data_IF_721385279987
#
_entry.id   IF_721385279987
#
_cell.length_a   1.000
_cell.length_b   1.000
_cell.length_c   1.000
_cell.angle_alpha   90.00
_cell.angle_beta   90.00
_cell.angle_gamma   90.00
#
_symmetry.space_group_name_H-M   'P 1'
#
loop_
_entity.id
_entity.type
_entity.pdbx_description
1 polymer ?
#
# COMPACT_ATOMS: atom_id res chain seq x y z
N UNK A 1 10.04 11.58 -12.35
CA UNK A 1 9.65 10.72 -12.62
C UNK A 1 8.74 10.20 -14.17
N UNK A 2 9.29 9.39 -15.12
CA UNK A 2 8.90 8.77 -16.41
C UNK A 2 7.90 7.90 -16.17
N UNK A 3 7.33 7.58 -16.95
CA UNK A 3 6.15 6.67 -17.27
C UNK A 3 6.94 5.00 -16.64
N UNK A 4 7.58 5.01 -17.35
CA UNK A 4 8.31 3.27 -16.86
C UNK A 4 9.31 3.81 -15.37
N UNK A 5 9.67 4.52 -15.12
CA UNK A 5 10.14 4.40 -13.62
C UNK A 5 8.67 4.43 -12.51
N UNK A 6 7.49 4.94 -13.07
CA UNK A 6 6.00 4.72 -12.49
C UNK A 6 5.80 3.37 -11.94
N UNK A 7 5.77 2.68 -13.47
CA UNK A 7 5.21 1.40 -14.02
C UNK A 7 6.35 0.28 -12.66
N UNK A 8 7.31 0.52 -12.88
CA UNK A 8 8.52 -0.29 -12.05
C UNK A 8 8.35 -0.15 -10.93
N UNK A 9 8.59 0.91 -9.98
CA UNK A 9 8.10 0.88 -8.24
C UNK A 9 6.60 0.72 -8.00
N UNK A 10 5.42 0.80 -9.40
CA UNK A 10 4.15 0.40 -8.55
C UNK A 10 4.44 -0.96 -8.88
N UNK A 11 4.90 -1.45 -9.28
CA UNK A 11 5.04 -2.98 -9.35
C UNK A 11 5.83 -3.77 -8.46
N UNK A 12 7.00 -2.35 -7.59
CA UNK A 12 7.53 -3.16 -6.59
C UNK A 12 6.77 -2.67 -5.50
N UNK A 13 5.64 -1.94 -5.04
CA UNK A 13 4.92 -1.92 -4.54
C UNK A 13 3.77 -3.15 -4.04
N UNK A 14 3.29 -3.16 -5.23
CA UNK A 14 2.54 -4.93 -5.16
C UNK A 14 2.89 -5.80 -4.80
N UNK A 15 3.67 -6.27 -5.57
CA UNK A 15 4.96 -7.37 -5.15
C UNK A 15 5.53 -8.05 -4.03
N UNK A 16 5.43 -6.02 -3.12
CA UNK A 16 6.35 -6.06 -1.43
C UNK A 16 4.43 -6.40 -0.38
N UNK A 17 3.26 -6.04 -1.19
CA UNK A 17 2.50 -6.26 0.02
C UNK A 17 1.81 -7.61 -0.67
N UNK A 18 1.89 -8.02 -1.73
CA UNK A 18 1.72 -9.80 -1.92
C UNK A 18 2.25 -10.51 -1.23
N UNK A 19 3.60 -10.31 -1.08
CA UNK A 19 4.84 -11.17 -0.29
C UNK A 19 4.30 -11.33 0.65
N UNK A 20 3.82 -10.06 1.35
CA UNK A 20 3.27 -9.79 3.09
C UNK A 20 2.31 -10.59 3.11
N UNK A 21 1.80 -10.99 2.42
CA UNK A 21 0.48 -12.19 2.70
C UNK A 21 0.46 -13.67 2.56
N UNK A 22 2.04 -13.68 1.95
CA UNK A 22 2.18 -15.13 1.74
C UNK A 22 1.42 -16.17 3.14
N UNK A 23 1.83 -15.53 4.06
CA UNK A 23 2.01 -16.16 5.23
C UNK A 23 0.99 -15.78 5.88
N UNK A 24 -0.12 -15.19 5.27
CA UNK A 24 -1.34 -14.55 6.09
C UNK A 24 -2.50 -15.72 5.30
N UNK A 25 -3.53 -16.28 6.43
CA UNK A 25 -4.89 -16.64 6.28
C UNK A 25 -5.87 -16.21 5.59
N UNK A 26 -5.71 -16.75 4.50
CA UNK A 26 -7.06 -15.65 3.20
C UNK A 26 -8.39 -15.54 4.24
N UNK A 27 -8.40 -16.35 4.49
CA UNK A 27 -10.42 -16.50 5.59
C UNK A 27 -10.00 -15.23 6.66
N UNK A 28 -8.47 -14.71 6.68
CA UNK A 28 -8.79 -13.30 7.97
C UNK A 28 -8.75 -12.04 7.23
N UNK A 29 -7.82 -12.25 5.84
CA UNK A 29 -7.33 -10.95 5.12
C UNK A 29 -6.91 -11.78 3.65
N UNK A 30 -7.20 -10.99 2.67
CA UNK A 30 -7.20 -11.35 1.78
C UNK A 30 -6.42 -10.40 0.69
N UNK A 31 -5.26 -10.62 -0.37
CA UNK A 31 -4.95 -9.35 -1.25
C UNK A 31 -4.85 -10.03 -2.51
N UNK A 32 -5.52 -8.96 -3.25
CA UNK A 32 -5.62 -9.44 -4.24
C UNK A 32 -5.55 -8.28 -5.46
N UNK A 33 -4.87 -8.83 -6.96
CA UNK A 33 -4.87 -7.56 -8.04
C UNK A 33 -5.78 -7.86 -8.84
N UNK A 34 -6.68 -6.76 -9.41
CA UNK A 34 -7.93 -7.19 -10.10
C UNK A 34 -7.47 -5.76 -11.58
N UNK A 35 -8.18 -5.67 -12.37
CA UNK A 35 -8.07 -4.59 -13.35
C UNK A 35 -6.64 -3.61 -13.08
N UNK A 36 -5.51 -3.94 -12.50
CA UNK A 36 -4.50 -3.04 -12.16
C UNK A 36 -4.91 -2.35 -10.59
N UNK A 37 -5.86 -2.92 -10.32
CA UNK A 37 -5.94 -2.28 -8.98
C UNK A 37 -5.61 -3.00 -8.09
N UNK A 38 -5.24 -3.00 -6.46
CA UNK A 38 -4.42 -4.05 -5.58
C UNK A 38 -5.62 -3.77 -4.58
N UNK A 39 -6.81 -4.79 -4.14
CA UNK A 39 -7.46 -5.03 -3.05
C UNK A 39 -7.03 -5.78 -1.79
N UNK A 40 -7.14 -5.34 -0.61
CA UNK A 40 -6.77 -5.60 0.60
C UNK A 40 -8.43 -5.95 1.33
N UNK A 41 -8.99 -7.38 1.43
CA UNK A 41 -10.36 -7.83 1.95
C UNK A 41 -9.89 -7.90 3.05
N UNK A 42 -10.84 -7.77 4.29
CA UNK A 42 -10.73 -8.36 5.35
C UNK A 42 -12.15 -9.52 6.17
N UNK A 43 -12.00 -10.27 6.64
CA UNK A 43 -13.80 -10.98 7.31
C UNK A 43 -13.93 -10.35 8.08
N UNK A 44 -13.72 -9.19 8.82
CA UNK A 44 -14.67 -8.72 9.67
C UNK A 44 -15.35 -7.72 8.88
N UNK A 45 -14.89 -7.52 7.96
CA UNK A 45 -15.64 -6.81 6.47
C UNK A 45 -14.86 -5.48 6.11
N UNK A 46 -15.29 -4.53 5.17
CA UNK A 46 -14.07 -3.25 4.72
C UNK A 46 -12.98 -3.67 4.07
N UNK A 47 -12.51 -3.12 3.55
CA UNK A 47 -11.15 -3.48 2.44
C UNK A 47 -10.53 -2.11 2.50
N UNK A 48 -8.89 -2.45 1.92
CA UNK A 48 -8.18 -1.49 1.57
C UNK A 48 -7.67 -1.41 0.10
N UNK A 49 -8.38 -0.40 -0.86
CA UNK A 49 -8.24 -0.50 -2.22
C UNK A 49 -7.11 0.77 -2.66
N UNK A 50 -5.98 0.10 -3.44
CA UNK A 50 -4.82 0.75 -3.85
C UNK A 50 -4.86 0.83 -5.45
N UNK A 51 -5.52 1.80 -6.20
CA UNK A 51 -5.52 2.66 -7.38
C UNK A 51 -4.38 3.23 -7.80
N UNK A 52 -3.51 2.67 -8.89
CA UNK A 52 -2.47 3.34 -9.62
C UNK A 52 -3.88 4.51 -10.52
N UNK A 53 -2.77 5.87 -10.19
CA UNK A 53 -3.11 7.25 -11.13
C UNK A 53 -1.76 7.46 -11.97
N UNK A 54 -1.42 6.89 -13.42
CA UNK A 54 -0.76 7.05 -14.26
C UNK A 54 -0.45 8.22 -14.49
N UNK A 55 -1.31 9.21 -14.99
CA UNK A 55 -1.37 11.08 -15.38
C UNK A 55 -0.64 11.03 -13.80
N UNK A 56 -0.59 11.15 -13.00
CA UNK A 56 -0.21 11.88 -11.72
C UNK A 56 0.89 11.27 -11.62
N UNK A 57 1.44 10.47 -12.10
CA UNK A 57 2.47 9.17 -10.99
C UNK A 57 2.07 9.28 -9.81
N UNK A 58 0.90 8.79 -9.07
CA UNK A 58 0.41 8.74 -7.39
C UNK A 58 0.14 7.26 -7.34
N UNK A 59 0.01 6.66 -6.16
CA UNK A 59 -1.12 5.68 -6.17
C UNK A 59 -2.23 6.16 -5.39
N UNK A 60 -3.41 5.94 -5.39
CA UNK A 60 -4.65 6.43 -4.40
C UNK A 60 -4.98 5.04 -3.34
N UNK A 61 -5.47 5.28 -2.29
CA UNK A 61 -5.83 4.15 -1.20
C UNK A 61 -6.92 4.60 -1.09
N UNK A 62 -7.82 3.99 -0.84
CA UNK A 62 -9.31 4.14 -0.05
C UNK A 62 -9.18 3.09 0.87
N UNK A 63 -9.74 3.11 2.43
CA UNK A 63 -9.79 2.50 3.21
C UNK A 63 -11.22 2.56 4.08
N UNK A 64 -11.73 1.87 3.51
CA UNK A 64 -13.32 1.46 3.63
C UNK A 64 -13.77 1.62 5.54
N UNK A 65 -12.94 1.13 6.44
CA UNK A 65 -13.23 0.57 7.44
C UNK A 65 -13.04 2.73 8.05
N UNK A 66 -11.94 3.53 7.73
CA UNK A 66 -11.80 4.81 8.51
C UNK A 66 -12.83 5.68 7.33
N UNK A 67 -13.66 5.30 6.06
CA UNK A 67 -14.13 6.39 5.28
C UNK A 67 -13.08 7.31 4.90
N UNK A 68 -11.93 7.15 4.83
CA UNK A 68 -10.53 8.38 4.48
C UNK A 68 -9.97 7.77 2.76
N UNK A 69 -9.61 8.46 2.37
CA UNK A 69 -8.62 8.12 1.02
C UNK A 69 -7.47 9.34 1.54
N UNK A 70 -6.35 8.53 1.07
CA UNK A 70 -4.60 8.59 1.02
C UNK A 70 -4.66 9.17 -0.56
N UNK A 71 -3.35 10.28 -1.19
CA UNK A 71 -3.01 9.94 -2.43
C UNK A 71 -1.12 10.07 -2.08
N UNK A 72 -0.75 8.77 -2.75
CA UNK A 72 0.46 8.59 -2.20
C UNK A 72 1.87 8.99 -3.58
N UNK A 73 1.96 9.88 -3.48
CA UNK A 73 3.56 10.70 -4.26
C UNK A 73 5.08 9.78 -4.19
N UNK A 74 5.51 9.60 -4.97
CA UNK A 74 6.93 9.18 -4.72
C UNK A 74 7.91 9.93 -4.61
N UNK A 75 8.69 9.95 -2.99
CA UNK A 75 9.45 11.36 -3.15
C UNK A 75 11.37 10.33 -3.20
N UNK A 76 11.41 10.58 -4.72
CA UNK A 76 12.91 9.60 -4.82
C UNK A 76 13.94 9.81 -3.79
N UNK A 77 14.26 10.87 -2.84
CA UNK A 77 15.63 11.19 -1.91
C UNK A 77 14.99 10.32 -0.70
N UNK A 78 14.22 10.13 -0.57
CA UNK A 78 13.37 8.45 0.59
C UNK A 78 13.37 7.74 0.23
N UNK A 79 12.89 7.41 -0.92
CA UNK A 79 12.78 5.98 -1.92
C UNK A 79 11.62 5.49 -1.22
N UNK A 80 10.91 6.58 -0.99
CA UNK A 80 8.90 6.63 -0.36
C UNK A 80 8.05 6.81 -0.99
N UNK A 81 6.94 5.77 -0.40
CA UNK A 81 5.49 7.16 -1.08
C UNK A 81 5.04 7.46 0.20
N UNK A 82 5.24 9.01 -0.25
CA UNK A 82 4.62 9.33 1.38
C UNK A 82 3.07 10.40 0.55
N UNK A 83 2.27 10.89 1.42
CA UNK A 83 0.87 11.09 0.84
C UNK A 83 1.10 12.65 1.18
N UNK A 84 0.54 12.82 -0.44
CA UNK A 84 0.52 14.15 -1.17
C UNK A 84 0.33 15.02 -0.82
N UNK A 85 -0.92 15.06 0.46
CA UNK A 85 -1.35 16.37 1.27
C UNK A 85 -0.26 17.05 2.61
N UNK A 86 0.80 16.00 2.24
CA UNK A 86 1.58 16.31 3.56
C UNK A 86 1.20 15.86 4.91
N UNK A 87 0.61 15.19 4.80
CA UNK A 87 0.61 14.03 6.54
C UNK A 87 2.05 13.94 6.99
N UNK A 88 2.37 13.26 6.14
CA UNK A 88 3.48 12.65 6.49
C UNK A 88 3.88 10.87 6.55
N UNK A 89 2.11 10.38 6.16
CA UNK A 89 1.98 9.14 5.65
C UNK A 89 3.09 8.66 4.87
N UNK A 90 3.12 7.47 5.22
CA UNK A 90 4.05 6.53 4.40
C UNK A 90 2.91 5.42 3.52
N UNK A 91 3.30 4.83 2.46
CA UNK A 91 1.96 3.92 1.70
C UNK A 91 2.32 2.35 2.47
N UNK A 92 3.71 2.25 2.56
CA UNK A 92 3.30 0.92 3.47
C UNK A 92 3.03 0.71 5.47
N UNK A 93 3.56 1.92 5.65
CA UNK A 93 2.83 2.48 6.80
C UNK A 93 1.26 2.36 7.22
N UNK A 94 0.70 2.77 6.21
CA UNK A 94 -0.78 2.87 6.43
C UNK A 94 -1.31 1.33 6.22
N UNK A 95 -0.42 0.79 5.03
CA UNK A 95 -0.91 -0.75 5.09
C UNK A 95 -0.79 -1.58 6.33
N UNK A 96 0.07 -1.72 7.13
CA UNK A 96 0.46 -2.15 8.24
C UNK A 96 -0.55 -1.85 9.21
N UNK A 97 -0.62 -0.38 8.87
CA UNK A 97 -1.37 0.05 10.57
C UNK A 97 -3.10 -0.38 10.61
N UNK A 98 -3.85 -0.84 8.83
CA UNK A 98 -5.50 -0.76 8.59
C UNK A 98 -5.07 -1.98 8.78
N UNK A 99 -4.38 -2.81 8.69
CA UNK A 99 -4.12 -4.36 8.77
C UNK A 99 -4.12 -4.51 10.03
N UNK A 100 -3.48 -4.17 10.83
CA UNK A 100 -3.11 -4.69 12.35
C UNK A 100 -4.65 -4.03 12.80
N UNK A 101 -5.08 -3.35 12.36
CA UNK A 101 -6.60 -2.26 13.37
C UNK A 101 -7.65 -3.38 12.92
N UNK A 102 -7.81 -3.92 11.26
CA UNK A 102 -9.28 -4.44 10.83
C UNK A 102 -8.81 -6.23 11.00
N UNK A 103 -7.68 -6.74 11.07
CA UNK A 103 -7.54 -8.23 11.46
C UNK A 103 -6.32 -8.66 12.87
N UNK A 104 -6.15 -7.73 13.17
CA UNK A 104 -4.65 -8.50 14.27
C UNK A 104 -3.37 -8.99 13.50
N UNK A 105 -3.13 -8.96 12.26
CA UNK A 105 -2.20 -9.31 11.62
C UNK A 105 -1.14 -8.16 11.49
N UNK A 106 -0.29 -8.49 12.34
CA UNK A 106 1.44 -7.54 12.24
C UNK A 106 1.86 -7.92 10.66
N UNK A 107 1.79 -6.80 9.70
CA UNK A 107 2.31 -7.30 8.09
C UNK A 107 3.40 -7.01 8.53
N UNK A 108 4.80 -7.50 7.98
CA UNK A 108 5.75 -7.58 8.08
C UNK A 108 6.48 -6.44 6.44
N UNK A 109 5.66 -5.32 6.05
CA UNK A 109 6.38 -4.56 4.66
C UNK A 109 7.63 -4.38 4.82
N UNK A 110 8.42 -4.65 3.73
CA UNK A 110 9.57 -3.64 3.61
C UNK A 110 9.56 -2.42 3.33
N UNK A 111 9.92 -1.33 4.49
CA UNK A 111 9.92 0.21 3.51
C UNK A 111 11.06 0.54 3.01
N UNK A 112 11.21 2.15 2.44
CA UNK A 112 12.61 1.99 1.94
C UNK A 112 13.68 2.98 3.39
N UNK A 113 14.87 2.40 3.37
CA UNK A 113 15.71 2.70 4.37
C UNK A 113 15.66 2.02 5.64
N UNK A 114 15.63 0.76 5.73
CA UNK A 114 16.73 0.23 6.47
C UNK A 114 18.16 0.24 6.23
N UNK A 115 18.88 1.58 6.41
CA UNK A 115 20.41 1.81 6.72
C UNK A 115 20.38 1.27 8.18
N UNK A 116 20.80 -0.45 8.44
CA UNK A 116 21.35 -1.29 9.47
C UNK A 116 22.93 -0.27 9.62
N UNK A 117 23.47 0.95 10.19
CA UNK A 117 24.76 0.69 10.82
C UNK A 117 25.22 -0.36 11.26
#
# INVERSE_FOLDING_TARGET
MDESGYRARLHGVFSRIERAFDDVDPDVAECSVSAGTMTIAFAGGGRVVLSPQPSLRQIWAAVSTRLTGYHFAYYEEENLWRDAKGTGIELFELVREVVLEAAGINLKIQSALTTLK
#
